data_IF_432998739735
#
_entry.id   IF_432998739735
#
_cell.length_a   1.000
_cell.length_b   1.000
_cell.length_c   1.000
_cell.angle_alpha   90.00
_cell.angle_beta   90.00
_cell.angle_gamma   90.00
#
_symmetry.space_group_name_H-M   'P 1'
#
loop_
_entity.id
_entity.type
_entity.pdbx_description
1 polymer ?
#
# COMPACT_ATOMS: atom_id res chain seq x y z
N UNK A 1 -43.33 0.25 22.42
CA UNK A 1 -42.42 -0.67 21.85
C UNK A 1 -40.91 0.50 20.84
N UNK A 2 -40.41 0.68 22.04
CA UNK A 2 -39.04 1.15 20.85
C UNK A 2 -38.43 1.01 19.74
N UNK A 3 -38.77 2.01 19.13
CA UNK A 3 -37.93 1.74 17.70
C UNK A 3 -36.45 2.33 18.11
N UNK A 4 -35.83 1.27 18.18
CA UNK A 4 -34.38 1.33 18.53
C UNK A 4 -33.97 1.79 16.82
N UNK A 5 -33.57 2.70 16.89
CA UNK A 5 -33.25 3.36 15.60
C UNK A 5 -31.86 2.71 14.90
N UNK A 6 -32.43 2.41 13.25
CA UNK A 6 -31.44 1.80 12.58
C UNK A 6 -30.39 2.28 12.52
N UNK A 7 -29.18 1.25 12.84
CA UNK A 7 -27.67 1.90 13.01
C UNK A 7 -27.61 2.19 11.66
N UNK A 8 -26.05 3.10 11.29
CA UNK A 8 -25.97 3.21 9.93
C UNK A 8 -24.91 1.41 9.35
N UNK A 9 -25.00 0.96 10.62
CA UNK A 9 -24.67 -0.84 10.48
C UNK A 9 -25.66 -1.54 9.83
N UNK A 10 -27.00 -1.45 10.22
CA UNK A 10 -28.02 -1.69 9.82
C UNK A 10 -28.57 -1.15 7.94
N UNK A 11 -28.37 0.17 8.19
CA UNK A 11 -28.74 0.95 6.70
C UNK A 11 -27.40 0.41 5.72
N UNK A 12 -26.12 0.27 5.79
CA UNK A 12 -24.98 -0.49 5.14
C UNK A 12 -25.65 -1.83 4.19
N UNK A 13 -26.29 -2.59 5.74
CA UNK A 13 -26.35 -4.10 5.33
C UNK A 13 -27.47 -3.95 4.27
N UNK A 14 -28.55 -3.30 4.57
CA UNK A 14 -29.98 -2.59 4.19
C UNK A 14 -29.23 -2.78 2.44
N UNK A 15 -28.68 -1.41 1.99
CA UNK A 15 -28.11 -1.03 0.77
C UNK A 15 -27.16 -2.34 0.24
N UNK A 16 -25.95 -2.83 0.65
CA UNK A 16 -25.28 -4.43 0.51
C UNK A 16 -26.39 -5.02 -0.39
N UNK A 17 -27.77 -5.24 0.15
CA UNK A 17 -28.52 -6.24 -0.24
C UNK A 17 -29.47 -5.82 -1.29
N UNK A 18 -29.77 -4.40 -1.18
CA UNK A 18 -30.53 -3.46 -2.53
C UNK A 18 -29.38 -4.07 -3.86
N UNK A 19 -28.21 -3.24 -3.45
CA UNK A 19 -27.35 -3.48 -4.50
C UNK A 19 -26.77 -4.96 -5.01
N UNK A 20 -27.25 -5.89 -4.24
CA UNK A 20 -26.86 -7.34 -5.04
C UNK A 20 -27.34 -7.68 -6.57
N UNK A 21 -28.00 -6.75 -6.88
CA UNK A 21 -28.35 -7.38 -8.58
C UNK A 21 -27.37 -6.72 -9.20
N UNK A 22 -26.94 -5.84 -8.99
CA UNK A 22 -25.60 -5.08 -9.26
C UNK A 22 -24.50 -5.94 -9.41
N UNK A 23 -23.96 -6.10 -8.07
CA UNK A 23 -23.10 -7.11 -7.78
C UNK A 23 -23.11 -8.37 -9.19
N UNK A 24 -24.46 -8.44 -8.97
CA UNK A 24 -24.15 -10.02 -10.09
C UNK A 24 -24.14 -9.99 -11.25
N UNK A 25 -24.71 -8.71 -11.87
CA UNK A 25 -24.23 -8.02 -13.26
C UNK A 25 -22.97 -7.85 -13.62
N UNK A 26 -22.27 -7.36 -12.75
CA UNK A 26 -20.14 -7.45 -12.76
C UNK A 26 -19.51 -8.68 -12.97
N UNK A 27 -18.95 -8.39 -13.69
CA UNK A 27 -17.97 -9.43 -14.63
C UNK A 27 -17.50 -9.84 -13.05
N UNK A 28 -16.78 -11.37 -12.96
CA UNK A 28 -16.35 -12.00 -11.58
C UNK A 28 -15.20 -10.97 -10.98
N UNK A 29 -14.32 -10.71 -12.01
CA UNK A 29 -13.17 -10.31 -11.18
C UNK A 29 -13.61 -9.05 -10.06
N UNK A 30 -14.46 -8.08 -10.60
CA UNK A 30 -14.89 -7.12 -9.75
C UNK A 30 -16.05 -7.14 -9.13
N UNK A 31 -16.69 -8.24 -8.68
CA UNK A 31 -17.31 -8.80 -7.69
C UNK A 31 -16.21 -8.96 -6.24
N UNK A 32 -15.56 -9.42 -6.18
CA UNK A 32 -14.33 -9.21 -5.31
C UNK A 32 -14.49 -7.60 -4.64
N UNK A 33 -14.12 -6.45 -5.56
CA UNK A 33 -13.83 -5.24 -5.07
C UNK A 33 -15.04 -4.79 -4.68
N UNK A 34 -15.98 -5.28 -5.46
CA UNK A 34 -17.58 -4.87 -4.92
C UNK A 34 -18.22 -5.15 -3.44
N UNK A 35 -17.54 -6.42 -3.13
CA UNK A 35 -17.95 -6.82 -1.66
C UNK A 35 -16.87 -5.65 -0.69
N UNK A 36 -15.77 -5.38 -0.94
CA UNK A 36 -14.73 -4.74 0.06
C UNK A 36 -14.89 -3.71 -0.15
N UNK A 37 -15.94 -2.85 -0.84
CA UNK A 37 -16.36 -1.49 -0.46
C UNK A 37 -17.37 -1.66 0.86
N UNK A 38 -18.10 -2.69 0.92
CA UNK A 38 -18.80 -2.52 2.08
C UNK A 38 -18.28 -2.74 3.42
N UNK A 39 -17.41 -4.19 2.84
CA UNK A 39 -16.27 -4.08 4.21
C UNK A 39 -15.94 -2.99 4.76
N UNK A 40 -14.39 -2.07 3.68
CA UNK A 40 -14.55 -1.15 4.22
C UNK A 40 -15.33 0.22 4.54
N UNK A 41 -16.43 0.12 4.02
CA UNK A 41 -17.47 1.28 4.41
C UNK A 41 -18.20 1.19 5.97
N UNK A 42 -17.57 -0.16 6.69
CA UNK A 42 -18.49 -0.41 7.91
C UNK A 42 -17.15 -0.30 8.55
N UNK A 43 -15.75 -0.30 8.39
CA UNK A 43 -14.68 0.75 9.21
C UNK A 43 -15.29 1.77 10.10
N UNK A 44 -15.54 2.62 9.81
CA UNK A 44 -16.23 4.66 9.39
C UNK A 44 -17.34 4.11 10.21
N UNK A 45 -18.32 3.16 11.07
CA UNK A 45 -19.66 3.15 11.31
C UNK A 45 -19.64 4.34 12.64
N UNK A 46 -19.05 4.19 13.51
CA UNK A 46 -19.06 5.41 14.67
C UNK A 46 -18.57 6.80 14.29
N UNK A 47 -18.21 6.69 13.35
CA UNK A 47 -18.20 8.62 12.57
C UNK A 47 -19.10 8.67 11.54
N UNK A 48 -19.50 7.82 10.96
CA UNK A 48 -21.03 7.66 9.73
C UNK A 48 -22.20 8.31 11.11
N UNK A 49 -21.89 7.80 12.27
CA UNK A 49 -22.98 7.70 12.85
C UNK A 49 -23.44 9.13 13.61
N UNK A 50 -22.62 10.01 13.81
CA UNK A 50 -22.87 11.72 13.97
C UNK A 50 -23.06 12.19 12.66
N UNK A 51 -23.01 11.98 11.11
CA UNK A 51 -23.29 12.25 10.56
C UNK A 51 -24.59 12.35 9.79
N UNK A 52 -26.01 12.54 10.95
CA UNK A 52 -26.92 12.60 10.35
C UNK A 52 -27.55 10.96 9.74
N UNK A 53 -28.46 10.34 10.21
CA UNK A 53 -28.67 9.18 10.00
C UNK A 53 -30.11 9.01 8.91
N UNK A 54 -30.34 10.39 8.57
CA UNK A 54 -31.04 10.44 7.26
C UNK A 54 -31.28 10.51 5.81
N UNK A 55 -29.63 10.38 6.22
CA UNK A 55 -28.96 9.62 4.58
C UNK A 55 -27.31 8.90 4.51
N UNK A 56 -28.17 7.73 4.50
CA UNK A 56 -27.10 6.29 4.74
C UNK A 56 -26.36 6.07 3.52
N UNK A 57 -26.95 6.53 2.11
CA UNK A 57 -26.37 6.14 0.67
C UNK A 57 -25.02 7.24 0.65
N UNK A 58 -25.40 8.30 1.19
CA UNK A 58 -24.24 9.76 1.18
C UNK A 58 -23.25 9.25 2.51
N UNK A 59 -23.54 8.80 3.49
CA UNK A 59 -22.58 8.00 4.24
C UNK A 59 -21.92 6.99 4.13
N UNK A 60 -22.25 5.93 3.25
CA UNK A 60 -22.02 4.99 3.19
C UNK A 60 -20.56 5.58 1.59
N UNK A 61 -20.95 6.08 1.12
CA UNK A 61 -20.54 6.46 -0.10
C UNK A 61 -19.08 8.04 0.81
N UNK A 62 -19.25 8.39 1.40
CA UNK A 62 -18.46 9.31 1.75
C UNK A 62 -17.24 8.14 2.89
N UNK A 63 -18.13 7.15 3.13
CA UNK A 63 -17.10 6.11 4.34
C UNK A 63 -16.20 5.33 3.76
N UNK A 64 -16.51 5.16 1.92
CA UNK A 64 -15.81 4.07 0.73
C UNK A 64 -15.27 4.89 0.42
N UNK A 65 -15.24 6.27 0.08
CA UNK A 65 -14.25 7.04 -0.29
C UNK A 65 -13.05 7.25 1.01
N UNK A 66 -12.96 7.52 2.07
CA UNK A 66 -12.22 7.68 3.19
C UNK A 66 -11.48 6.57 3.74
N UNK A 67 -12.26 5.35 3.08
CA UNK A 67 -11.43 4.30 2.89
C UNK A 67 -10.43 4.46 2.25
N UNK A 68 -10.72 4.83 1.08
CA UNK A 68 -9.72 4.72 -0.17
C UNK A 68 -8.55 5.72 0.04
N UNK A 69 -9.25 6.69 0.60
CA UNK A 69 -7.80 7.97 0.88
C UNK A 69 -6.94 7.08 2.19
N UNK A 70 -7.59 6.51 3.30
CA UNK A 70 -6.54 5.88 3.78
C UNK A 70 -5.65 4.95 3.50
N UNK A 71 -6.63 4.01 2.06
CA UNK A 71 -5.36 3.04 1.62
C UNK A 71 -4.46 3.64 0.97
N UNK A 72 -4.83 4.35 -0.03
CA UNK A 72 -4.18 5.34 -1.07
C UNK A 72 -3.20 5.92 -0.49
N UNK A 73 -2.96 6.41 0.92
CA UNK A 73 -2.44 7.13 1.87
C UNK A 73 -0.99 6.16 2.22
N UNK A 74 -1.86 5.25 2.80
CA UNK A 74 -0.68 3.71 2.84
C UNK A 74 0.03 3.35 1.88
N UNK A 75 -0.21 2.99 0.64
CA UNK A 75 0.57 2.79 -0.58
C UNK A 75 1.29 3.50 -0.51
N UNK A 76 1.10 5.10 -0.81
CA UNK A 76 1.94 5.96 -1.28
C UNK A 76 3.10 6.01 -0.41
N UNK A 77 3.32 5.79 1.05
CA UNK A 77 4.18 5.44 2.20
C UNK A 77 4.59 4.63 1.82
N UNK A 78 4.55 3.39 1.55
CA UNK A 78 5.09 2.10 1.31
C UNK A 78 5.91 2.51 0.03
N UNK A 79 5.25 3.22 -1.08
CA UNK A 79 6.13 3.61 -2.61
C UNK A 79 7.21 4.31 -1.86
N UNK A 80 7.03 5.26 -1.23
CA UNK A 80 8.15 6.16 -1.04
C UNK A 80 9.22 5.95 -0.14
N UNK A 81 8.76 4.40 0.58
CA UNK A 81 9.99 4.17 1.66
C UNK A 81 10.93 2.89 1.03
N UNK A 82 10.17 2.26 -0.14
CA UNK A 82 10.91 1.56 -0.90
C UNK A 82 11.62 1.88 -2.21
N UNK A 83 11.17 3.07 -2.53
CA UNK A 83 12.24 4.36 -3.43
C UNK A 83 13.30 4.72 -2.23
N UNK A 84 13.23 5.03 -1.40
CA UNK A 84 14.52 5.28 -0.53
C UNK A 84 15.00 4.07 -0.15
N UNK A 85 14.66 3.46 0.00
CA UNK A 85 15.81 1.85 0.37
C UNK A 85 16.52 1.27 -0.94
N UNK A 86 15.56 1.41 -2.12
CA UNK A 86 16.16 1.21 -3.84
C UNK A 86 17.57 2.20 -3.62
N UNK A 87 17.68 3.80 -3.35
CA UNK A 87 18.24 4.74 -3.82
C UNK A 87 19.84 4.34 -2.55
N UNK A 88 18.92 3.82 -1.30
CA UNK A 88 20.16 3.79 -0.17
C UNK A 88 20.99 2.19 -0.68
N UNK A 89 20.83 1.36 -1.43
CA UNK A 89 21.09 0.19 -1.85
C UNK A 89 22.15 0.64 -3.49
N UNK A 90 21.56 1.46 -4.08
CA UNK A 90 22.01 2.03 -5.49
C UNK A 90 23.41 2.51 -4.91
N UNK A 91 23.71 3.32 -3.68
CA UNK A 91 24.57 4.39 -3.48
C UNK A 91 25.41 2.87 -2.64
N UNK A 92 25.20 1.86 -2.25
CA UNK A 92 25.81 1.12 -1.38
C UNK A 92 26.67 0.17 -2.38
N UNK A 93 25.91 -0.14 -3.31
CA UNK A 93 26.61 -0.74 -4.72
C UNK A 93 27.84 0.05 -5.23
N UNK A 94 27.49 1.30 -5.38
CA UNK A 94 28.61 2.14 -6.70
C UNK A 94 29.79 2.44 -5.28
N UNK A 95 29.76 2.46 -3.86
CA UNK A 95 30.72 2.33 -3.10
C UNK A 95 31.60 0.92 -2.68
N UNK A 96 31.00 0.00 -3.55
CA UNK A 96 31.43 -1.47 -3.60
C UNK A 96 31.82 -1.43 -4.88
N UNK A 97 31.53 -0.94 -5.74
CA UNK A 97 31.90 -1.27 -6.94
C UNK A 97 33.31 -0.31 -7.21
N UNK A 98 33.36 0.65 -6.48
CA UNK A 98 34.64 1.89 -6.07
C UNK A 98 35.66 1.01 -5.53
N UNK A 99 35.62 0.49 -4.20
CA UNK A 99 36.11 -0.43 -3.92
C UNK A 99 36.78 -1.54 -4.80
N UNK A 100 36.31 -2.45 -5.32
CA UNK A 100 36.78 -3.40 -5.93
C UNK A 100 37.91 -2.88 -7.50
N UNK A 101 37.41 -1.77 -8.24
CA UNK A 101 38.18 -0.83 -8.52
C UNK A 101 39.62 -1.02 -8.26
N UNK A 102 39.72 0.24 -7.33
CA UNK A 102 40.57 0.33 -6.08
C UNK A 102 41.95 -1.09 -5.68
N UNK A 103 41.09 -2.42 -5.51
CA UNK A 103 41.49 -3.73 -5.02
C UNK A 103 42.07 -3.87 -5.98
N UNK A 104 41.13 -4.12 -7.48
CA UNK A 104 41.87 -4.56 -8.93
C UNK A 104 43.43 -3.93 -9.16
N UNK A 105 43.12 -2.41 -9.00
CA UNK A 105 44.61 -0.99 -9.48
C UNK A 105 45.58 -2.04 -8.05
N UNK A 106 45.65 -2.06 -7.15
CA UNK A 106 46.24 -2.44 -6.24
C UNK A 106 46.87 -4.04 -6.32
N UNK A 107 45.97 -5.27 -7.08
CA UNK A 107 46.70 -6.11 -7.11
C UNK A 107 47.37 -6.35 -9.08
N UNK A 108 47.30 -5.08 -9.61
CA UNK A 108 48.14 -4.69 -10.36
C UNK A 108 49.69 -4.20 -9.96
N UNK A 109 49.20 -3.29 -9.60
CA UNK A 109 50.77 -2.82 -8.48
C UNK A 109 51.43 -3.81 -8.30
N UNK A 110 50.91 -4.38 -7.52
CA UNK A 110 51.97 -5.44 -6.81
C UNK A 110 52.33 -6.72 -7.64
N UNK A 111 51.63 -6.78 -8.25
CA UNK A 111 52.28 -8.14 -9.85
C UNK A 111 53.32 -7.45 -10.17
N UNK A 112 53.61 -6.19 -10.86
CA UNK A 112 54.17 -5.70 -11.18
C UNK A 112 56.08 -5.29 -10.53
N UNK A 113 55.53 -5.47 -9.67
CA UNK A 113 56.63 -5.15 -7.97
C UNK A 113 57.42 -6.04 -7.31
N UNK A 114 57.09 -6.94 -8.09
CA UNK A 114 57.68 -8.56 -7.07
C UNK A 114 58.81 -9.77 -8.34
N UNK A 115 59.65 -10.33 -7.46
CA UNK A 115 60.97 -9.55 -6.54
C UNK A 115 62.35 -9.48 -7.62
N UNK A 116 62.76 -8.30 -7.95
CA UNK A 116 64.01 -8.25 -8.30
C UNK A 116 65.13 -9.42 -7.78
N UNK A 117 65.20 -9.23 -6.54
CA UNK A 117 65.89 -9.80 -5.71
C UNK A 117 66.25 -11.34 -5.57
N UNK A 118 67.36 -11.57 -6.69
CA UNK A 118 67.75 -12.75 -6.66
C UNK A 118 68.26 -13.33 -8.07
N UNK A 119 69.52 -12.92 -8.17
CA UNK A 119 70.62 -13.63 -9.11
C UNK A 119 72.59 -13.16 -8.63
N UNK A 120 72.59 -13.09 -7.99
CA UNK A 120 74.42 -13.07 -7.80
C UNK A 120 75.41 -13.41 -9.22
#
# INVERSE_FOLDING_TARGET
MGRTNPTYRDAVSSLESEWGPMRRALRREYQADFDRLFERARGFADAAGHANATDPERALVLSVLLAHEVELRQVRGRLEEAETELEDAEGRLEKIEARLAETDSRLEESATTGPEDGRS
#
